data_IF_347643943241
#
_entry.id   IF_347643943241
#
_cell.length_a   1.000
_cell.length_b   1.000
_cell.length_c   1.000
_cell.angle_alpha   90.00
_cell.angle_beta   90.00
_cell.angle_gamma   90.00
#
_symmetry.space_group_name_H-M   'P 1'
#
loop_
_entity.id
_entity.type
_entity.pdbx_description
1 polymer ?
#
# COMPACT_ATOMS: atom_id res chain seq x y z
N UNK A 1 -7.00 -9.49 5.24
CA UNK A 1 -6.02 -9.66 6.15
C UNK A 1 -6.12 -9.01 7.39
N UNK A 2 -5.52 -9.44 8.27
CA UNK A 2 -5.56 -8.23 9.54
C UNK A 2 -4.15 -8.68 10.20
N UNK A 3 -3.37 -7.81 10.40
CA UNK A 3 -2.29 -8.27 11.29
C UNK A 3 -2.42 -8.07 12.72
N UNK A 4 -1.66 -7.60 13.25
CA UNK A 4 -1.17 -7.63 14.87
C UNK A 4 -0.99 -6.68 15.73
N UNK A 5 -0.44 -6.40 16.61
CA UNK A 5 -0.13 -5.53 17.49
C UNK A 5 1.14 -4.85 17.38
N UNK A 6 2.07 -5.33 16.19
CA UNK A 6 3.13 -5.78 16.04
C UNK A 6 3.64 -5.20 15.04
N UNK A 7 5.21 -4.61 14.26
CA UNK A 7 5.26 -4.36 12.84
C UNK A 7 5.19 -5.87 12.06
N UNK A 8 4.15 -5.63 11.30
CA UNK A 8 3.67 -6.64 10.44
C UNK A 8 4.07 -6.52 8.75
N UNK A 9 4.54 -7.74 7.85
CA UNK A 9 4.68 -7.35 6.60
C UNK A 9 3.49 -8.36 6.09
N UNK A 10 2.25 -7.64 5.44
CA UNK A 10 0.96 -8.04 4.71
C UNK A 10 1.34 -8.19 3.42
N UNK A 11 1.26 -9.07 2.95
CA UNK A 11 1.47 -9.32 1.39
C UNK A 11 -0.11 -10.51 0.77
N UNK A 12 -0.69 -9.21 -0.48
CA UNK A 12 -1.29 -9.79 -0.88
C UNK A 12 -1.37 -10.61 -2.37
N UNK A 13 -1.95 -10.19 -3.01
CA UNK A 13 -1.97 -11.38 -4.19
C UNK A 13 -2.29 -10.87 -5.73
N UNK A 14 -3.10 -11.38 -6.39
CA UNK A 14 -3.02 -10.67 -8.00
C UNK A 14 -4.72 -10.60 -7.94
N UNK A 15 -5.71 -10.50 -6.85
CA UNK A 15 -6.77 -10.47 -6.58
C UNK A 15 -6.85 -8.40 -6.06
N UNK A 16 -8.15 -8.25 -5.95
CA UNK A 16 -8.62 -7.27 -5.13
C UNK A 16 -8.56 -8.23 -3.55
N UNK A 17 -7.18 -7.37 -2.74
CA UNK A 17 -7.24 -7.68 -1.29
C UNK A 17 -8.19 -6.21 -0.49
N UNK A 18 -7.92 -7.01 0.79
CA UNK A 18 -8.21 -5.79 2.02
C UNK A 18 -7.14 -6.19 2.73
N UNK A 19 -6.07 -5.26 3.56
CA UNK A 19 -5.32 -5.29 4.65
C UNK A 19 -5.08 -4.38 5.10
N UNK A 20 -5.30 -4.96 6.45
CA UNK A 20 -5.85 -3.85 7.66
C UNK A 20 -4.47 -4.26 8.51
N UNK A 21 -3.60 -3.74 8.65
CA UNK A 21 -2.00 -3.65 9.77
C UNK A 21 -2.30 -3.62 11.48
N UNK A 22 -3.16 -2.49 11.74
CA UNK A 22 -3.03 -3.22 12.89
C UNK A 22 -2.52 -1.76 13.76
N UNK A 23 -1.45 -2.51 14.95
CA UNK A 23 -0.59 -1.47 15.24
C UNK A 23 0.57 -1.72 15.50
N UNK A 24 1.49 -0.74 15.16
CA UNK A 24 2.86 -1.26 14.94
C UNK A 24 3.27 -0.15 13.48
N UNK A 25 4.43 -0.16 13.03
CA UNK A 25 5.01 0.06 11.76
C UNK A 25 4.79 -0.88 10.77
N UNK A 26 3.66 -0.81 10.07
CA UNK A 26 3.52 -1.89 9.31
C UNK A 26 3.89 -1.75 7.72
N UNK A 27 4.08 -2.97 7.25
CA UNK A 27 4.60 -2.85 5.41
C UNK A 27 3.43 -3.58 4.51
N UNK A 28 2.72 -2.83 3.63
CA UNK A 28 1.73 -3.79 3.46
C UNK A 28 1.78 -3.37 1.67
N UNK A 29 2.41 -4.50 1.30
CA UNK A 29 1.97 -5.45 -0.01
C UNK A 29 1.03 -5.28 -0.77
N UNK A 30 0.30 -4.71 -1.29
CA UNK A 30 -1.43 -5.13 -2.03
C UNK A 30 -0.88 -6.40 -3.12
N UNK A 31 -0.07 -6.17 -4.11
CA UNK A 31 0.00 -6.66 -5.14
C UNK A 31 -0.41 -6.13 -6.57
N UNK A 32 -1.26 -6.88 -7.57
CA UNK A 32 -1.86 -7.02 -8.73
C UNK A 32 -3.51 -6.59 -7.75
N UNK A 33 -4.18 -5.76 -7.97
CA UNK A 33 -5.24 -5.68 -8.04
C UNK A 33 -6.31 -4.22 -7.98
N UNK A 34 -7.10 -3.84 -7.76
CA UNK A 34 -7.82 -2.60 -6.95
C UNK A 34 -7.82 -3.02 -5.36
N UNK A 35 -6.75 -2.54 -4.24
CA UNK A 35 -6.98 -3.13 -2.93
C UNK A 35 -7.07 -2.07 -2.02
N UNK A 36 -7.42 -2.36 -1.05
CA UNK A 36 -8.31 -1.41 0.15
C UNK A 36 -6.98 -1.63 1.12
N UNK A 37 -6.19 -0.52 1.28
CA UNK A 37 -4.56 -0.79 2.00
C UNK A 37 -5.04 0.15 3.26
N UNK A 38 -4.77 -0.35 4.45
CA UNK A 38 -5.43 0.05 5.63
C UNK A 38 -3.95 0.04 6.63
N UNK A 39 -3.45 0.74 6.99
CA UNK A 39 -1.88 0.85 8.21
C UNK A 39 -2.30 1.02 9.60
N UNK A 40 -3.19 1.46 9.80
CA UNK A 40 -4.10 1.40 11.44
C UNK A 40 -3.16 2.73 12.36
N UNK A 41 -2.49 1.92 13.44
CA UNK A 41 -1.66 3.16 14.48
C UNK A 41 -0.44 2.91 14.30
N UNK A 42 0.17 3.96 13.96
CA UNK A 42 1.82 3.77 13.95
C UNK A 42 2.57 4.32 12.80
N UNK A 43 3.53 4.26 12.28
CA UNK A 43 3.69 4.21 11.32
C UNK A 43 3.98 3.72 9.88
N UNK A 44 3.02 3.43 9.23
CA UNK A 44 2.75 2.73 8.25
C UNK A 44 3.20 3.21 6.24
N UNK A 45 3.83 2.00 6.21
CA UNK A 45 4.02 1.88 4.63
C UNK A 45 3.37 1.06 4.06
N UNK A 46 2.75 1.84 2.43
CA UNK A 46 2.69 1.00 1.31
C UNK A 46 3.79 0.96 0.36
N UNK A 47 4.23 -0.42 0.04
CA UNK A 47 4.89 -0.87 -0.90
C UNK A 47 4.77 -1.17 -2.16
N UNK A 48 5.06 -0.52 -3.05
CA UNK A 48 4.73 -0.72 -4.23
C UNK A 48 5.99 -1.62 -5.30
N UNK A 49 7.40 -1.97 -3.91
CA UNK A 49 8.50 -2.03 -5.02
C UNK A 49 7.91 -3.25 -6.56
N UNK A 50 7.36 -4.24 -6.29
CA UNK A 50 7.49 -5.21 -6.75
C UNK A 50 6.52 -4.93 -8.14
N UNK A 51 5.84 -3.81 -8.84
CA UNK A 51 5.19 -2.99 -9.89
C UNK A 51 5.99 -3.21 -10.55
N UNK A 52 5.67 -4.06 -11.51
CA UNK A 52 6.05 -4.29 -13.34
C UNK A 52 5.63 -2.92 -13.98
N UNK A 53 5.55 -1.96 -13.83
CA UNK A 53 4.81 -0.47 -14.27
C UNK A 53 5.07 0.72 -13.33
N UNK A 54 5.54 1.72 -13.41
CA UNK A 54 5.74 3.03 -12.46
C UNK A 54 4.03 3.02 -11.71
N UNK A 55 3.79 3.56 -10.76
CA UNK A 55 2.69 3.72 -9.89
C UNK A 55 2.73 5.31 -9.57
N UNK A 56 1.50 5.71 -9.40
CA UNK A 56 1.19 7.17 -8.94
C UNK A 56 0.06 6.85 -7.78
N UNK A 57 0.64 7.38 -6.54
CA UNK A 57 -0.14 7.02 -5.63
C UNK A 57 -0.03 8.46 -4.40
N UNK A 58 -1.21 9.02 -4.04
CA UNK A 58 -1.37 10.30 -3.64
C UNK A 58 -1.95 9.76 -2.03
N UNK A 59 -1.25 9.93 -0.79
CA UNK A 59 -1.80 10.02 0.23
C UNK A 59 -2.57 10.55 0.92
N UNK A 60 -2.59 12.13 0.79
CA UNK A 60 -3.56 13.01 1.07
C UNK A 60 -5.36 12.25 0.11
N UNK A 61 -4.98 11.82 -0.69
CA UNK A 61 -6.49 11.75 -1.54
C UNK A 61 -6.96 10.16 -1.15
N UNK A 62 -5.61 9.14 -0.84
CA UNK A 62 -6.07 8.20 -0.47
C UNK A 62 -6.16 7.02 -1.42
N UNK A 63 -5.70 7.47 -2.28
CA UNK A 63 -5.73 6.37 -4.07
C UNK A 63 -4.22 6.26 -4.31
N UNK A 64 -4.45 5.16 -5.43
CA UNK A 64 -3.32 4.98 -6.13
C UNK A 64 -4.11 4.24 -7.56
N UNK A 65 -2.97 4.81 -8.51
CA UNK A 65 -3.35 4.26 -10.31
C UNK A 65 -1.84 4.03 -10.88
N UNK A 66 -2.10 3.40 -11.58
CA UNK A 66 -0.96 2.55 -12.51
C UNK A 66 -0.39 1.65 -11.95
N UNK A 67 0.02 0.62 -12.71
CA UNK A 67 0.87 -0.41 -12.27
C UNK A 67 0.08 -1.78 -11.29
N UNK A 68 0.72 -2.03 -9.95
CA UNK A 68 -0.43 -2.36 -9.00
C UNK A 68 -0.68 -1.49 -7.96
N UNK A 69 -0.79 -0.18 -8.14
CA UNK A 69 -1.70 0.75 -7.90
C UNK A 69 -2.80 1.33 -8.02
N UNK A 70 -3.05 0.22 -9.69
CA UNK A 70 -4.55 0.47 -9.96
C UNK A 70 -5.49 0.69 -9.52
N UNK A 71 -6.69 1.81 -8.65
CA UNK A 71 -7.54 1.21 -8.21
C UNK A 71 -7.70 1.21 -6.98
N UNK A 72 -6.26 1.58 -6.15
CA UNK A 72 -6.39 1.33 -4.98
C UNK A 72 -6.65 2.15 -4.10
N UNK A 73 -6.86 1.98 -2.86
CA UNK A 73 -7.42 2.79 -1.97
C UNK A 73 -6.64 2.87 -0.54
N UNK A 74 -6.02 3.79 0.07
CA UNK A 74 -5.26 3.89 1.02
C UNK A 74 -5.55 4.62 2.03
N UNK A 75 -5.61 3.96 2.93
CA UNK A 75 -5.65 5.02 4.80
C UNK A 75 -5.08 4.48 5.56
N UNK A 76 -4.43 5.70 6.94
CA UNK A 76 -3.33 5.41 8.06
C UNK A 76 -2.33 4.92 7.19
N UNK A 77 -1.74 5.44 5.90
CA UNK A 77 -0.40 5.42 5.52
C UNK A 77 0.62 6.61 5.44
N UNK A 78 1.58 6.16 6.17
CA UNK A 78 2.25 7.70 6.00
C UNK A 78 3.55 7.75 5.34
N UNK A 79 3.78 6.73 4.23
CA UNK A 79 5.33 6.35 3.64
C UNK A 79 4.61 5.59 2.72
N UNK A 80 5.63 5.46 1.35
CA UNK A 80 5.47 5.13 0.37
C UNK A 80 6.83 4.40 -0.12
N UNK A 81 6.86 3.34 -0.49
CA UNK A 81 8.05 2.94 -1.36
C UNK A 81 7.20 2.32 -2.59
N UNK A 82 8.19 3.09 -3.44
CA UNK A 82 7.76 3.43 -4.80
C UNK A 82 8.45 1.68 -6.06
N UNK A 83 7.91 2.07 -7.37
CA UNK A 83 8.25 0.78 -7.96
C UNK A 83 9.72 1.05 -8.58
N UNK A 84 10.51 0.12 -9.70
CA UNK A 84 11.76 0.57 -10.19
C UNK A 84 11.49 1.06 -11.46
N UNK A 85 10.25 2.13 -11.76
CA UNK A 85 10.10 2.81 -12.70
C UNK A 85 10.08 4.25 -12.19
N UNK A 86 9.28 4.83 -13.43
CA UNK A 86 9.04 6.34 -13.00
C UNK A 86 7.72 6.74 -12.31
N UNK A 87 7.67 6.92 -11.38
CA UNK A 87 6.41 6.96 -9.88
C UNK A 87 6.65 8.21 -10.26
N UNK A 88 5.66 8.52 -9.31
CA UNK A 88 4.54 10.02 -8.75
C UNK A 88 3.82 9.62 -7.20
N UNK A 89 4.90 9.88 -6.54
CA UNK A 89 4.44 9.77 -4.89
C UNK A 89 3.86 11.07 -4.63
N UNK A 90 3.35 11.24 -3.73
CA UNK A 90 2.55 12.54 -2.95
C UNK A 90 1.89 11.95 -1.98
N UNK A 91 2.21 13.22 -0.55
CA UNK A 91 1.63 13.23 0.59
C UNK A 91 1.60 14.52 1.11
#
# INVERSE_FOLDING_TARGET
MTGSAFNDTLIGDGGANVLAGGSGDDILHGGAGADTLQGGNGTDTADYAGSAAGVSVNLTAGTGAGGDAQGDTLSGIENLTGSGFADRLYG
#
